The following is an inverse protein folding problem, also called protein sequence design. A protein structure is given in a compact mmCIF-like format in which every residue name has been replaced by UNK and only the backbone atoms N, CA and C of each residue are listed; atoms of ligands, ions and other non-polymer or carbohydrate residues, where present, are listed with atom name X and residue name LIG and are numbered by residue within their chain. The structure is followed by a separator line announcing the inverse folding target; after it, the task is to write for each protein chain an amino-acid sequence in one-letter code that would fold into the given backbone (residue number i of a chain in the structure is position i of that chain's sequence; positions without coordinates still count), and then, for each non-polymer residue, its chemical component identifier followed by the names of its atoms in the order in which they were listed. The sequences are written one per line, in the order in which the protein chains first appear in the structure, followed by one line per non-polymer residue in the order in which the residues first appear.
data_IF_600824620695
#
_entry.id   IF_600824620695
#
_cell.length_a   1.000
_cell.length_b   1.000
_cell.length_c   1.000
_cell.angle_alpha   90.00
_cell.angle_beta   90.00
_cell.angle_gamma   90.00
#
_symmetry.space_group_name_H-M   'P 1'
#
loop_
_entity.id
_entity.type
_entity.pdbx_description
1 polymer ?
#
# COMPACT_ATOMS: atom_id res chain seq x y z
N UNK A 1 0.42 9.05 27.17
CA UNK A 1 -0.67 10.23 26.43
C UNK A 1 0.08 9.89 24.84
N UNK A 2 -1.04 8.73 23.87
CA UNK A 2 -0.57 8.80 22.75
C UNK A 2 -0.37 10.24 21.94
N UNK A 3 0.95 10.42 21.27
CA UNK A 3 0.62 11.89 20.65
C UNK A 3 1.47 11.74 18.41
N UNK A 4 -0.30 12.17 17.86
CA UNK A 4 -1.17 12.82 18.52
C UNK A 4 -2.05 11.80 18.70
N UNK A 5 -3.44 12.19 19.97
CA UNK A 5 -4.31 11.35 20.30
C UNK A 5 -4.87 10.96 18.74
N UNK A 6 -5.60 9.54 19.36
CA UNK A 6 -6.25 8.73 18.10
C UNK A 6 -7.74 9.55 17.92
N UNK A 7 -7.34 9.83 16.45
CA UNK A 7 -8.72 10.37 15.61
C UNK A 7 -8.82 10.66 14.38
N UNK A 8 -9.75 10.29 14.08
CA UNK A 8 -10.49 10.49 12.63
C UNK A 8 -11.79 10.51 12.56
N UNK A 9 -11.82 11.58 10.83
CA UNK A 9 -13.39 11.77 10.33
C UNK A 9 -13.83 11.24 9.66
N UNK A 10 -15.42 10.81 9.27
CA UNK A 10 -15.41 10.20 8.60
C UNK A 10 -15.86 11.13 6.85
N UNK A 11 -15.72 11.01 5.78
CA UNK A 11 -15.95 11.72 4.81
C UNK A 11 -15.60 11.28 3.10
N UNK A 12 -15.54 12.33 2.43
CA UNK A 12 -15.06 11.80 1.40
C UNK A 12 -13.30 12.68 0.82
N UNK A 13 -12.29 11.42 0.56
CA UNK A 13 -10.94 11.57 0.81
C UNK A 13 -10.64 12.00 -0.61
N UNK A 14 -9.76 12.86 -0.93
CA UNK A 14 -9.44 13.21 -2.39
C UNK A 14 -9.00 12.20 -2.48
N UNK A 15 -8.83 12.17 -4.27
CA UNK A 15 -9.04 11.76 -5.22
C UNK A 15 -6.97 11.91 -5.34
N UNK A 16 -5.79 10.56 -5.90
CA UNK A 16 -4.76 11.22 -5.74
C UNK A 16 -4.21 11.05 -7.46
N UNK A 17 -3.81 12.08 -7.92
CA UNK A 17 -2.85 11.92 -9.27
C UNK A 17 -1.66 11.00 -9.11
N UNK A 18 -1.13 9.93 -9.35
CA UNK A 18 0.02 9.55 -9.22
C UNK A 18 0.74 9.49 -10.57
N UNK A 19 2.09 10.17 -10.95
CA UNK A 19 2.56 9.48 -11.77
C UNK A 19 4.09 8.88 -11.72
N UNK A 20 4.74 8.28 -12.74
CA UNK A 20 5.40 7.40 -12.82
C UNK A 20 6.42 7.28 -14.23
N UNK A 21 7.83 7.14 -14.18
CA UNK A 21 8.19 6.68 -15.92
C UNK A 21 7.87 5.84 -16.72
N UNK A 22 7.48 5.79 -17.76
CA UNK A 22 7.07 4.75 -18.93
C UNK A 22 8.20 4.12 -18.80
N UNK A 23 9.24 3.88 -19.15
CA UNK A 23 10.62 2.79 -18.80
C UNK A 23 10.88 2.74 -17.47
N UNK A 24 10.34 2.85 -16.46
CA UNK A 24 10.78 2.24 -15.18
C UNK A 24 9.31 2.56 -13.98
N UNK A 25 8.81 1.59 -13.52
CA UNK A 25 7.99 1.27 -12.89
C UNK A 25 8.28 1.68 -11.44
N UNK A 26 8.50 3.33 -11.62
CA UNK A 26 8.91 4.15 -9.81
C UNK A 26 7.73 5.25 -9.74
N UNK A 27 7.87 5.43 -8.37
CA UNK A 27 7.15 6.78 -8.31
C UNK A 27 7.55 7.71 -8.20
N UNK A 28 7.41 8.64 -9.30
CA UNK A 28 8.19 10.04 -9.57
C UNK A 28 7.32 11.44 -8.93
N UNK A 29 5.77 11.09 -8.87
CA UNK A 29 5.12 12.35 -7.95
C UNK A 29 3.78 11.63 -7.53
N UNK A 30 3.39 12.40 -6.74
CA UNK A 30 2.04 11.98 -6.14
C UNK A 30 1.62 13.58 -6.06
N UNK A 31 -0.18 14.25 -6.32
CA UNK A 31 -0.77 15.08 -5.91
C UNK A 31 -2.37 14.77 -5.62
N UNK A 32 -2.69 15.48 -4.49
CA UNK A 32 -4.00 15.52 -4.04
C UNK A 32 -4.97 15.88 -5.31
N UNK A 33 -6.10 15.33 -6.10
CA UNK A 33 -6.94 15.77 -6.21
C UNK A 33 -8.30 16.36 -5.66
N UNK A 34 -9.22 17.05 -5.85
CA UNK A 34 -10.69 17.46 -5.27
C UNK A 34 -10.88 16.08 -5.58
N UNK A 35 -11.89 15.48 -5.00
CA UNK A 35 -12.74 14.40 -4.73
C UNK A 35 -14.20 14.75 -5.51
N UNK A 36 -14.84 13.71 -5.93
CA UNK A 36 -16.12 13.91 -6.55
C UNK A 36 -16.00 13.82 -8.26
N UNK A 37 -14.90 13.19 -8.51
CA UNK A 37 -14.40 13.56 -9.92
C UNK A 37 -15.03 12.54 -11.10
N UNK A 38 -15.63 13.01 -12.23
CA UNK A 38 -16.46 11.98 -12.77
C UNK A 38 -15.41 11.16 -13.79
N UNK A 39 -15.99 10.18 -14.12
CA UNK A 39 -14.14 8.94 -14.90
C UNK A 39 -13.71 9.96 -16.55
N UNK A 40 -14.42 10.52 -17.36
CA UNK A 40 -14.37 12.03 -17.97
C UNK A 40 -12.84 13.00 -17.57
N UNK A 41 -13.30 13.66 -16.26
CA UNK A 41 -12.49 14.69 -15.80
C UNK A 41 -11.02 13.93 -15.61
N UNK A 42 -11.07 12.51 -14.49
CA UNK A 42 -9.91 11.83 -14.72
C UNK A 42 -9.07 11.16 -15.48
N UNK A 43 -9.48 11.01 -16.55
CA UNK A 43 -9.13 10.67 -18.19
C UNK A 43 -8.33 11.77 -18.43
N UNK A 44 -8.82 13.40 -18.47
CA UNK A 44 -8.85 14.22 -18.86
C UNK A 44 -7.30 14.83 -18.05
N UNK A 45 -7.22 14.57 -16.58
CA UNK A 45 -6.21 15.17 -16.02
C UNK A 45 -4.95 14.24 -16.09
N UNK A 46 -4.91 12.79 -16.42
CA UNK A 46 -4.19 11.65 -16.87
C UNK A 46 -3.26 12.13 -17.63
N UNK A 47 -4.92 12.53 -19.09
CA UNK A 47 -4.02 12.74 -20.18
C UNK A 47 -3.16 14.28 -20.23
N UNK A 48 -3.63 14.73 -19.44
CA UNK A 48 -2.54 16.28 -19.32
C UNK A 48 -1.40 15.43 -18.55
N UNK A 49 -1.15 14.56 -17.97
CA UNK A 49 -0.08 14.64 -17.09
C UNK A 49 0.66 13.68 -18.00
N UNK A 50 0.38 13.25 -19.05
CA UNK A 50 0.29 11.91 -19.84
C UNK A 50 1.60 13.31 -21.34
N UNK A 51 1.31 14.21 -21.49
CA UNK A 51 1.61 15.00 -22.26
C UNK A 51 3.41 15.39 -21.64
N UNK A 52 3.64 15.35 -21.09
CA UNK A 52 5.20 15.53 -20.46
C UNK A 52 5.73 14.12 -21.07
N UNK A 53 7.09 14.71 -21.06
CA UNK A 53 8.33 13.39 -21.47
C UNK A 53 8.22 12.37 -20.66
N UNK A 54 7.91 10.91 -21.33
CA UNK A 54 8.28 9.71 -19.99
C UNK A 54 7.70 9.31 -18.80
N UNK A 55 6.26 10.49 -19.19
CA UNK A 55 5.08 10.22 -17.97
C UNK A 55 3.94 9.01 -18.23
N UNK A 56 4.09 8.42 -17.02
CA UNK A 56 2.63 7.42 -17.14
C UNK A 56 1.93 7.94 -16.18
N UNK A 57 0.68 8.50 -16.23
CA UNK A 57 -0.50 8.84 -15.19
C UNK A 57 -1.84 7.98 -15.04
N UNK A 58 -2.12 7.86 -12.98
CA UNK A 58 -3.05 7.24 -12.99
C UNK A 58 -3.61 8.37 -11.37
N UNK A 59 -5.17 8.87 -11.92
CA UNK A 59 -6.26 9.28 -11.13
C UNK A 59 -6.77 8.38 -10.35
N UNK A 60 -6.55 8.18 -8.75
CA UNK A 60 -6.94 7.02 -7.91
C UNK A 60 -7.72 7.33 -7.07
N UNK A 61 -8.85 6.50 -6.39
CA UNK A 61 -9.55 6.38 -4.91
C UNK A 61 -8.26 6.24 -3.39
N UNK A 62 -8.50 7.33 -2.65
CA UNK A 62 -7.90 6.68 -1.02
C UNK A 62 -9.06 6.61 -0.52
N UNK A 63 -8.67 5.74 0.13
CA UNK A 63 -9.65 5.22 1.20
C UNK A 63 -9.49 5.85 2.50
N UNK A 64 -8.26 6.27 2.50
CA UNK A 64 -7.96 7.40 3.83
C UNK A 64 -6.89 7.75 3.22
N UNK A 65 -6.98 9.62 4.36
CA UNK A 65 -5.69 10.22 4.40
C UNK A 65 -5.13 10.92 5.92
N UNK A 66 -3.77 10.64 5.41
CA UNK A 66 -3.42 10.88 7.32
C UNK A 66 -3.20 12.20 7.17
N UNK A 67 -4.15 12.94 7.47
CA UNK A 67 -4.82 14.58 7.57
C UNK A 67 -4.41 14.03 9.46
N UNK A 68 -4.52 15.36 10.24
CA UNK A 68 -4.73 15.27 11.46
C UNK A 68 -6.54 16.30 11.75
N UNK A 69 -7.03 15.19 12.00
CA UNK A 69 -7.29 13.96 12.41
C UNK A 69 -7.38 13.50 11.02
N UNK A 70 -6.70 12.00 10.90
CA UNK A 70 -7.07 11.52 9.36
C UNK A 70 -8.76 11.88 9.14
N UNK A 71 -8.75 11.67 7.51
CA UNK A 71 -9.97 11.31 6.64
C UNK A 71 -9.84 9.88 6.48
N UNK A 72 -11.04 9.84 6.42
CA UNK A 72 -11.49 8.02 6.01
C UNK A 72 -12.85 7.97 5.52
N UNK A 73 -13.12 7.09 4.43
CA UNK A 73 -14.06 7.28 3.05
C UNK A 73 -15.28 6.79 4.35
N UNK A 74 -16.48 7.07 4.00
CA UNK A 74 -17.37 6.51 4.63
C UNK A 74 -18.53 5.33 3.52
N UNK A 75 -17.75 5.05 2.78
CA UNK A 75 -18.03 4.36 1.70
C UNK A 75 -18.41 2.68 1.68
N UNK A 76 -17.17 2.55 2.79
CA UNK A 76 -16.59 0.95 3.26
C UNK A 76 -16.93 0.58 4.64
N UNK A 77 -17.61 -1.00 4.28
CA UNK A 77 -17.70 -1.45 5.47
C UNK A 77 -17.31 -0.93 7.24
N UNK A 78 -17.71 -1.21 8.06
CA UNK A 78 -17.39 -0.60 9.83
C UNK A 78 -16.05 -1.36 9.73
N UNK A 79 -16.01 -2.78 9.35
CA UNK A 79 -14.32 -3.31 9.31
C UNK A 79 -13.15 -2.23 8.78
N UNK A 80 -13.36 -2.60 7.59
CA UNK A 80 -12.27 -2.21 6.95
C UNK A 80 -12.29 -0.15 7.02
N UNK A 81 -13.14 0.35 7.40
CA UNK A 81 -13.12 1.81 7.88
C UNK A 81 -12.47 2.05 9.07
N UNK A 82 -12.67 0.73 10.10
CA UNK A 82 -11.71 0.59 11.29
C UNK A 82 -10.41 0.68 10.99
N UNK A 83 -9.55 -0.23 9.75
CA UNK A 83 -8.38 -1.03 9.82
C UNK A 83 -7.59 0.24 8.89
N UNK A 84 -8.52 0.82 7.88
CA UNK A 84 -8.42 2.56 7.54
C UNK A 84 -7.88 3.44 8.47
N UNK A 85 -8.66 3.67 9.23
CA UNK A 85 -8.63 4.85 9.87
C UNK A 85 -7.44 4.37 11.32
N UNK A 86 -7.07 3.40 11.28
CA UNK A 86 -6.05 2.83 12.56
C UNK A 86 -4.25 3.08 11.41
N UNK A 87 -4.54 2.59 10.06
CA UNK A 87 -3.85 2.91 8.81
C UNK A 87 -3.51 4.49 8.79
N UNK A 88 -4.23 5.43 8.51
CA UNK A 88 -3.81 6.85 8.66
C UNK A 88 -3.86 7.50 10.13
N UNK A 89 -4.27 6.91 11.07
CA UNK A 89 -3.48 7.49 12.21
C UNK A 89 -1.77 6.85 12.79
N UNK A 90 -1.80 5.93 12.05
CA UNK A 90 -0.21 5.10 12.46
C UNK A 90 0.74 6.21 11.76
N UNK A 91 0.37 6.57 10.68
CA UNK A 91 0.93 7.61 9.65
C UNK A 91 1.04 9.16 10.38
N UNK A 92 0.30 9.11 11.03
CA UNK A 92 0.15 10.18 11.71
C UNK A 92 0.97 10.41 13.07
N UNK A 93 0.91 9.14 13.91
CA UNK A 93 1.85 8.59 15.13
C UNK A 93 3.20 8.64 14.30
N UNK A 94 3.65 8.19 13.58
CA UNK A 94 5.18 8.08 12.72
C UNK A 94 5.58 9.24 12.21
N UNK A 95 4.74 10.22 12.27
CA UNK A 95 5.40 11.54 11.38
C UNK A 95 6.15 12.32 12.37
N UNK A 96 5.71 12.16 13.34
CA UNK A 96 6.38 12.25 14.87
C UNK A 96 7.96 11.89 15.33
N UNK A 97 8.13 10.07 14.31
CA UNK A 97 9.65 9.46 14.74
C UNK A 97 10.36 8.64 13.91
N UNK A 98 11.39 8.61 13.76
CA UNK A 98 12.18 7.87 12.40
C UNK A 98 11.64 7.34 11.13
N UNK A 99 10.62 6.40 11.63
CA UNK A 99 9.90 5.73 10.73
C UNK A 99 9.10 6.68 9.85
N UNK A 100 8.52 7.65 10.07
CA UNK A 100 7.41 8.32 9.17
C UNK A 100 8.13 9.81 8.76
N UNK A 101 9.05 9.80 9.56
CA UNK A 101 10.42 11.63 9.31
C UNK A 101 11.15 10.87 7.94
N UNK A 102 11.42 10.05 7.73
CA UNK A 102 12.03 8.96 6.93
C UNK A 102 11.71 8.32 5.53
N UNK A 103 9.99 8.21 5.77
CA UNK A 103 9.14 7.67 4.71
C UNK A 103 10.00 8.01 3.31
N UNK A 104 10.39 9.44 3.31
CA UNK A 104 10.23 9.38 1.70
C UNK A 104 11.77 9.59 1.47
N UNK A 105 12.80 8.53 2.45
CA UNK A 105 13.96 8.75 2.03
C UNK A 105 14.45 8.22 0.80
N UNK A 106 14.12 6.48 0.67
CA UNK A 106 14.33 5.99 -0.48
C UNK A 106 13.03 5.15 -0.77
N UNK A 107 12.73 4.23 -1.88
CA UNK A 107 11.87 3.65 -2.43
C UNK A 107 11.61 2.44 -1.06
N UNK A 108 12.32 2.06 -0.32
CA UNK A 108 12.49 0.92 0.70
C UNK A 108 11.64 1.40 1.53
N UNK A 109 12.30 2.68 2.16
CA UNK A 109 11.57 3.73 3.18
C UNK A 109 9.79 4.17 2.91
N UNK A 110 9.86 4.32 1.66
CA UNK A 110 8.40 3.99 1.85
C UNK A 110 7.23 3.01 1.59
N UNK A 111 8.28 1.71 0.52
CA UNK A 111 7.43 0.55 0.91
C UNK A 111 7.37 -0.04 2.35
N UNK A 112 8.42 0.21 3.25
CA UNK A 112 8.66 -0.69 4.81
C UNK A 112 7.99 0.23 5.25
N UNK A 113 7.47 1.44 5.14
CA UNK A 113 6.21 2.77 6.08
C UNK A 113 4.88 2.06 5.86
N UNK A 114 4.52 2.19 4.44
CA UNK A 114 3.51 1.77 4.34
C UNK A 114 2.40 0.24 4.49
N UNK A 115 3.68 -0.67 4.02
CA UNK A 115 3.71 -2.05 4.29
C UNK A 115 3.15 -2.06 5.94
N UNK A 116 4.60 -1.55 6.50
CA UNK A 116 4.50 -1.51 8.65
C UNK A 116 2.75 -0.83 8.81
N UNK A 117 2.25 0.14 8.25
CA UNK A 117 0.87 0.93 8.30
C UNK A 117 0.11 0.14 8.14
N UNK A 118 -0.27 -0.64 6.83
CA UNK A 118 -1.22 -1.45 6.49
C UNK A 118 -1.21 -3.10 7.36
N UNK A 119 -0.09 -3.96 7.86
CA UNK A 119 -0.02 -4.33 8.46
C UNK A 119 -0.46 -4.45 10.20
N UNK A 120 0.37 -3.42 10.52
CA UNK A 120 -0.53 -3.21 11.83
C UNK A 120 -1.42 -2.46 11.80
N UNK A 121 -2.08 -1.40 10.68
CA UNK A 121 -3.64 -0.81 11.08
C UNK A 121 -4.89 -2.22 10.79
N UNK A 122 -4.26 -2.82 10.12
CA UNK A 122 -5.07 -4.09 9.69
C UNK A 122 -5.19 -5.30 11.08
N UNK A 123 -4.13 -5.01 11.89
CA UNK A 123 -4.53 -5.78 13.47
C UNK A 123 -5.26 -5.07 14.43
N UNK A 124 -5.26 -3.58 14.48
CA UNK A 124 -5.33 -2.40 15.43
C UNK A 124 -6.88 -2.18 14.68
N UNK A 125 -6.96 -2.29 13.74
CA UNK A 125 -8.50 -1.74 13.20
C UNK A 125 -9.49 -3.34 13.46
N UNK A 126 -8.75 -4.29 13.28
CA UNK A 126 -9.41 -5.32 13.94
C UNK A 126 -10.14 -5.77 15.20
N UNK A 127 -9.18 -4.92 16.09
CA UNK A 127 -9.25 -5.22 17.47
C UNK A 127 -10.17 -4.27 17.74
N UNK A 128 -9.91 -2.96 17.35
CA UNK A 128 -11.25 -2.00 17.01
C UNK A 128 -12.38 -2.20 17.05
N UNK A 129 -12.90 -2.94 15.63
CA UNK A 129 -13.80 -3.46 15.38
C UNK A 129 -14.40 -4.72 16.28
N UNK A 130 -13.75 -5.42 17.00
CA UNK A 130 -14.11 -6.38 17.81
C UNK A 130 -14.45 -5.88 19.09
N UNK A 131 -14.00 -4.99 19.54
CA UNK A 131 -13.80 -3.87 21.09
C UNK A 131 -15.66 -3.39 20.58
N UNK A 132 -16.09 -3.27 19.91
CA UNK A 132 -17.03 -2.60 19.64
C UNK A 132 -18.68 -3.75 19.16
N UNK A 133 -17.79 -4.64 19.64
CA UNK A 133 -19.24 -6.09 19.75
C UNK A 133 -19.11 -6.76 18.26
N UNK A 134 -18.93 -6.64 17.41
CA UNK A 134 -18.52 -7.53 16.33
C UNK A 134 -17.75 -8.61 16.51
N UNK A 135 -17.95 -9.42 15.48
CA UNK A 135 -16.74 -10.99 15.45
C UNK A 135 -16.18 -10.63 14.49
N UNK A 136 -15.04 -10.97 14.53
CA UNK A 136 -13.82 -11.06 13.20
C UNK A 136 -13.98 -12.58 12.79
N UNK A 137 -14.74 -13.49 12.13
CA UNK A 137 -15.09 -14.26 11.41
C UNK A 137 -13.62 -14.57 11.19
N UNK A 138 -12.39 -15.12 11.51
CA UNK A 138 -11.18 -15.36 11.40
C UNK A 138 -11.22 -15.25 9.55
N UNK A 139 -11.08 -13.96 9.31
CA UNK A 139 -11.50 -13.56 7.12
C UNK A 139 -9.59 -13.70 6.84
N UNK A 140 -8.37 -14.07 7.49
CA UNK A 140 -7.27 -14.82 7.71
C UNK A 140 -7.80 -15.94 6.44
N UNK A 141 -8.32 -16.66 6.79
CA UNK A 141 -9.07 -17.69 5.76
C UNK A 141 -9.77 -17.36 4.19
N UNK A 142 -10.66 -16.09 4.23
CA UNK A 142 -11.32 -15.43 3.39
C UNK A 142 -10.38 -14.33 2.73
N UNK A 143 -9.20 -13.89 3.28
CA UNK A 143 -7.94 -12.94 2.16
C UNK A 143 -7.10 -13.77 1.64
N UNK A 144 -6.94 -14.89 2.39
CA UNK A 144 -5.77 -15.25 1.14
C UNK A 144 -6.00 -16.85 0.29
N UNK A 145 -7.08 -16.99 0.75
CA UNK A 145 -7.91 -18.26 0.13
C UNK A 145 -9.24 -18.22 -0.36
N UNK A 146 -9.62 -16.95 -1.22
CA UNK A 146 -10.55 -16.82 -2.10
C UNK A 146 -10.15 -17.26 -3.16
N UNK A 147 -10.14 -17.87 -4.30
CA UNK A 147 -9.83 -18.62 -5.30
C UNK A 147 -9.87 -17.33 -6.41
N UNK A 148 -10.84 -16.62 -6.31
CA UNK A 148 -10.95 -15.46 -6.91
C UNK A 148 -9.61 -14.03 -6.67
N UNK A 149 -9.28 -14.24 -5.24
CA UNK A 149 -8.04 -13.34 -4.98
C UNK A 149 -6.79 -13.89 -5.57
N UNK A 150 -6.78 -14.91 -5.54
CA UNK A 150 -5.53 -15.44 -5.47
C UNK A 150 -5.10 -15.84 -7.25
N UNK A 151 -5.91 -15.56 -8.46
CA UNK A 151 -6.29 -15.08 -9.38
C UNK A 151 -5.80 -13.75 -9.93
N UNK A 152 -6.41 -12.76 -9.30
CA UNK A 152 -6.06 -11.44 -9.43
C UNK A 152 -4.49 -11.82 -9.02
N UNK A 153 -4.54 -12.01 -7.79
CA UNK A 153 -2.77 -11.76 -7.12
C UNK A 153 -1.77 -12.47 -7.90
N UNK A 154 -2.05 -13.80 -8.92
CA UNK A 154 -1.46 -14.08 -9.91
C UNK A 154 -0.82 -13.52 -10.78
N UNK A 155 -2.30 -12.82 -11.51
CA UNK A 155 -2.07 -12.19 -12.89
C UNK A 155 -1.28 -10.61 -12.38
N UNK A 156 -1.52 -9.71 -11.44
CA UNK A 156 -1.00 -8.73 -11.04
C UNK A 156 0.68 -8.96 -10.86
N UNK A 157 0.87 -9.94 -10.40
CA UNK A 157 2.13 -9.97 -9.69
C UNK A 157 2.99 -10.65 -11.07
N UNK A 158 2.52 -11.55 -12.21
CA UNK A 158 3.04 -11.72 -13.67
C UNK A 158 3.24 -10.84 -14.27
N UNK A 159 2.05 -10.39 -14.19
CA UNK A 159 2.16 -9.08 -14.88
C UNK A 159 3.46 -7.79 -14.25
N UNK A 160 3.80 -7.42 -13.41
CA UNK A 160 4.73 -6.76 -12.74
C UNK A 160 6.19 -7.45 -13.40
N UNK A 161 6.14 -8.56 -12.84
CA UNK A 161 7.65 -9.31 -13.05
C UNK A 161 7.84 -9.51 -15.04
N UNK A 162 7.01 -9.15 -15.53
CA UNK A 162 6.96 -9.61 -16.65
C UNK A 162 7.01 -7.58 -17.46
N UNK A 163 6.64 -7.23 -17.15
CA UNK A 163 6.77 -5.74 -17.52
C UNK A 163 8.38 -5.15 -17.40
N UNK A 164 8.61 -5.14 -16.08
CA UNK A 164 9.86 -4.78 -15.30
C UNK A 164 11.17 -5.35 -16.07
N UNK A 165 10.73 -6.69 -16.99
CA UNK A 165 11.81 -7.15 -18.13
C UNK A 165 11.46 -6.56 -19.11
N UNK A 166 10.41 -6.25 -19.78
CA UNK A 166 10.38 -5.37 -20.91
C UNK A 166 11.21 -4.57 -20.81
N UNK A 167 10.88 -3.41 -19.73
CA UNK A 167 11.31 -1.88 -19.48
C UNK A 167 13.01 -2.06 -19.45
N UNK A 168 13.46 -3.05 -18.74
CA UNK A 168 14.96 -3.25 -18.65
C UNK A 168 15.52 -3.57 -19.94
N UNK A 169 14.53 -4.30 -20.51
CA UNK A 169 15.37 -3.74 -22.17
C UNK A 169 14.72 -3.46 -23.09
N UNK A 170 14.63 -1.91 -22.75
CA UNK A 170 13.65 -1.09 -23.51
C UNK A 170 12.82 -0.69 -24.10
N UNK A 171 11.70 -1.99 -23.61
CA UNK A 171 10.42 -2.33 -24.59
C UNK A 171 9.27 -1.59 -24.23
N UNK A 172 9.15 -0.12 -24.22
CA UNK A 172 8.37 0.44 -23.27
C UNK A 172 7.01 -0.04 -23.87
N UNK A 173 6.74 0.41 -25.33
CA UNK A 173 5.62 -0.05 -26.22
C UNK A 173 4.92 -1.54 -25.92
N UNK A 174 5.59 -2.35 -25.58
CA UNK A 174 5.37 -3.80 -25.47
C UNK A 174 5.15 -3.84 -24.31
N UNK A 175 5.78 -3.40 -23.39
CA UNK A 175 5.33 -3.50 -22.22
C UNK A 175 3.73 -2.97 -21.78
N UNK A 176 3.53 -1.47 -22.10
CA UNK A 176 2.17 -0.88 -22.36
C UNK A 176 1.43 -1.81 -22.89
N UNK A 177 1.23 -2.67 -24.12
CA UNK A 177 0.42 -3.38 -24.80
C UNK A 177 -0.25 -4.76 -24.24
N UNK A 178 1.21 -5.19 -23.41
CA UNK A 178 1.27 -6.26 -22.78
C UNK A 178 -0.02 -6.04 -21.23
N UNK A 179 0.32 -4.65 -20.27
CA UNK A 179 -0.36 -4.49 -19.70
C UNK A 179 -2.27 -4.03 -20.05
N UNK A 180 -1.91 -3.50 -21.36
CA UNK A 180 -3.53 -3.24 -21.75
C UNK A 180 -4.28 -4.84 -21.84
N UNK A 181 -3.72 -5.68 -22.68
CA UNK A 181 -3.71 -7.13 -22.36
C UNK A 181 -4.78 -7.59 -21.37
N UNK A 182 -3.41 -7.55 -19.88
CA UNK A 182 -4.15 -8.16 -19.13
C UNK A 182 -4.82 -7.10 -18.24
N UNK A 183 -5.32 -6.15 -18.31
CA UNK A 183 -6.37 -5.37 -18.00
C UNK A 183 -7.51 -5.92 -18.61
N UNK A 184 -7.48 -6.24 -19.61
CA UNK A 184 -8.37 -6.77 -20.23
C UNK A 184 -9.26 -8.10 -19.92
N UNK A 185 -7.83 -9.14 -19.39
CA UNK A 185 -8.22 -10.42 -18.75
C UNK A 185 -8.84 -10.03 -17.36
N UNK A 186 -8.01 -9.34 -17.08
CA UNK A 186 -9.18 -8.94 -15.55
C UNK A 186 -10.40 -8.63 -15.45
N UNK A 187 -10.86 -7.74 -16.48
CA UNK A 187 -11.75 -7.21 -16.82
C UNK A 187 -12.96 -8.52 -17.15
N UNK A 188 -12.56 -9.48 -18.22
CA UNK A 188 -13.13 -10.43 -18.19
C UNK A 188 -13.30 -11.56 -17.15
N UNK A 189 -12.81 -11.32 -15.88
CA UNK A 189 -12.69 -12.15 -14.67
C UNK A 189 -13.21 -11.47 -13.44
N UNK A 190 -14.25 -10.43 -13.77
CA UNK A 190 -14.89 -9.58 -13.17
C UNK A 190 -14.56 -8.49 -12.43
N UNK A 191 -13.20 -8.28 -12.32
CA UNK A 191 -12.04 -7.24 -11.42
C UNK A 191 -12.17 -5.97 -12.03
N UNK A 192 -12.99 -4.63 -11.48
CA UNK A 192 -12.86 -3.49 -12.06
C UNK A 192 -12.02 -2.90 -11.70
N UNK A 193 -10.68 -3.05 -12.39
CA UNK A 193 -9.74 -2.02 -13.22
C UNK A 193 -9.95 -1.22 -13.85
N UNK A 194 -9.74 0.05 -13.65
CA UNK A 194 -9.77 0.93 -14.40
C UNK A 194 -8.77 1.27 -15.42
N UNK A 195 -7.94 1.44 -15.28
CA UNK A 195 -6.49 1.59 -15.60
C UNK A 195 -4.99 0.57 -15.31
N UNK A 196 -4.47 0.01 -16.14
CA UNK A 196 -3.64 -0.93 -15.44
C UNK A 196 -1.73 -0.40 -16.49
N UNK A 197 -1.40 0.48 -15.74
CA UNK A 197 -0.12 1.22 -16.50
C UNK A 197 1.11 0.99 -15.02
N UNK A 198 2.10 1.78 -15.35
CA UNK A 198 3.17 1.68 -14.90
C UNK A 198 2.82 2.67 -13.36
N UNK A 199 2.36 3.44 -13.63
CA UNK A 199 2.07 4.35 -12.75
C UNK A 199 0.62 3.25 -11.49
N UNK A 200 -0.19 2.49 -12.08
CA UNK A 200 -0.67 1.46 -11.42
C UNK A 200 0.10 0.71 -10.60
N UNK A 201 1.48 0.27 -11.31
CA UNK A 201 2.27 -0.81 -10.71
C UNK A 201 3.22 -0.03 -9.57
N UNK A 202 3.43 1.56 -9.70
CA UNK A 202 4.52 2.36 -8.80
C UNK A 202 3.58 2.62 -7.85
N UNK A 203 2.25 2.85 -7.89
CA UNK A 203 1.09 3.30 -6.21
C UNK A 203 1.30 2.12 -5.68
N UNK A 204 0.47 0.91 -5.96
CA UNK A 204 0.17 -0.37 -5.66
C UNK A 204 1.24 -0.85 -5.08
N UNK A 205 2.18 -0.94 -6.13
CA UNK A 205 3.66 -1.92 -5.47
C UNK A 205 4.37 -0.98 -3.89
N UNK A 206 4.08 0.16 -3.39
CA UNK A 206 4.37 0.40 -2.25
C UNK A 206 3.80 -0.07 -0.88
N UNK A 207 2.81 -0.96 -1.39
CA UNK A 207 1.92 -1.89 -0.30
C UNK A 207 2.88 -3.20 -0.65
N UNK A 208 4.04 -3.87 0.30
CA UNK A 208 4.48 -4.66 -0.52
C UNK A 208 3.68 -5.95 0.06
N UNK A 209 2.57 -5.94 0.55
CA UNK A 209 1.41 -7.17 0.68
C UNK A 209 0.69 -7.22 0.02
N UNK A 210 0.60 -6.00 -1.09
CA UNK A 210 -0.31 -6.09 -2.52
C UNK A 210 0.63 -6.95 -3.56
N UNK A 211 -0.60 -7.53 -4.41
CA UNK A 211 -0.53 -8.00 -5.64
C UNK A 211 0.47 -7.64 -6.59
N UNK A 212 0.74 -6.38 -6.65
CA UNK A 212 1.31 -5.69 -7.43
C UNK A 212 3.54 -5.35 -6.89
N UNK A 213 3.49 -5.92 -6.01
CA UNK A 213 5.06 -5.82 -5.24
C UNK A 213 5.72 -7.19 -5.75
N UNK A 214 6.62 -6.69 -5.56
CA UNK A 214 7.95 -8.06 -5.43
C UNK A 214 9.00 -7.91 -4.32
N UNK A 215 8.40 -6.96 -3.49
CA UNK A 215 9.49 -6.56 -2.62
C UNK A 215 9.54 -7.82 -1.30
N UNK A 216 10.80 -7.28 -0.82
CA UNK A 216 11.06 -8.89 0.72
C UNK A 216 10.61 -8.40 1.84
N UNK A 217 10.22 -6.83 1.33
CA UNK A 217 10.17 -6.54 2.85
C UNK A 217 8.60 -6.55 3.51
N UNK A 218 7.47 -6.81 2.60
CA UNK A 218 6.58 -7.49 3.09
C UNK A 218 6.60 -9.11 4.15
N UNK A 219 7.36 -9.81 3.59
CA UNK A 219 7.43 -10.90 4.14
C UNK A 219 8.55 -10.63 5.52
N UNK A 220 9.54 -9.92 5.58
CA UNK A 220 10.48 -9.64 6.26
C UNK A 220 9.77 -8.81 7.50
N UNK A 221 8.55 -7.49 7.21
CA UNK A 221 7.66 -6.94 8.26
C UNK A 221 6.92 -8.24 9.03
N UNK A 222 6.01 -9.29 8.41
CA UNK A 222 5.59 -10.24 8.67
C UNK A 222 6.28 -11.26 9.63
N UNK A 223 7.11 -11.48 9.34
CA UNK A 223 8.71 -12.11 10.00
C UNK A 223 9.19 -11.85 11.68
N UNK A 224 9.21 -10.28 11.42
CA UNK A 224 9.57 -9.34 12.63
C UNK A 224 7.92 -9.19 13.16
N UNK A 225 6.95 -9.25 12.79
CA UNK A 225 6.11 -8.61 13.76
C UNK A 225 5.65 -9.98 14.62
N UNK A 226 6.13 -11.67 14.12
CA UNK A 226 5.66 -12.72 14.36
C UNK A 226 6.81 -12.74 15.73
N UNK A 227 7.20 -11.74 16.21
CA UNK A 227 8.46 -11.84 17.37
C UNK A 227 7.93 -11.05 18.21
N UNK A 228 6.54 -10.52 18.26
CA UNK A 228 5.73 -9.51 19.39
C UNK A 228 4.66 -10.23 19.53
N UNK A 229 4.51 -10.12 21.29
CA UNK A 229 3.15 -10.51 21.66
C UNK A 229 2.14 -9.68 21.67
N UNK A 230 2.02 -8.83 21.17
CA UNK A 230 1.04 -7.29 20.83
C UNK A 230 1.66 -6.46 19.98
N UNK A 231 0.50 -5.91 18.52
CA UNK A 231 0.81 -4.91 17.84
C UNK A 231 1.70 -3.61 18.49
N UNK A 232 1.17 -3.27 19.71
CA UNK A 232 1.69 -2.01 20.26
C UNK A 232 2.83 -2.06 20.50
N UNK A 233 3.69 -3.61 20.50
CA UNK A 233 5.36 -3.21 20.68
C UNK A 233 5.82 -3.54 19.70
N UNK A 234 5.23 -4.10 19.01
CA UNK A 234 5.64 -4.03 17.42
C UNK A 234 5.46 -2.77 16.56
N UNK A 235 4.53 -1.70 16.87
CA UNK A 235 4.35 -0.37 16.28
C UNK A 235 5.60 0.45 16.88
N UNK A 236 6.22 0.21 18.50
CA UNK A 236 6.92 1.15 19.15
C UNK A 236 8.18 0.60 18.89
N UNK A 237 8.48 -0.58 18.20
CA UNK A 237 9.85 -1.00 17.62
C UNK A 237 9.94 -0.62 16.38
N UNK A 238 9.18 -0.59 15.55
CA UNK A 238 9.21 -0.09 14.41
C UNK A 238 9.33 1.25 14.07
N UNK A 239 8.66 2.02 15.15
CA UNK A 239 9.01 3.52 15.15
C UNK A 239 10.28 4.42 14.99
N UNK A 240 11.07 3.52 15.94
CA UNK A 240 13.26 3.73 16.32
C UNK A 240 13.56 3.38 14.73
N UNK A 241 12.88 2.68 13.72
CA UNK A 241 13.92 2.82 12.50
C UNK A 241 13.59 4.05 11.92
N UNK A 242 15.09 4.35 11.45
CA UNK A 242 15.57 5.32 10.39
C UNK A 242 15.62 5.15 9.24
N UNK A 243 16.26 3.91 8.59
CA UNK A 243 16.19 3.66 7.53
C UNK A 243 16.00 2.05 7.46
N UNK A 244 16.42 1.31 5.98
CA UNK A 244 16.02 0.16 5.77
C UNK A 244 17.08 -0.94 6.21
N UNK A 245 18.50 -0.74 6.57
CA UNK A 245 19.28 -1.30 7.01
C UNK A 245 19.18 -1.41 8.40
N UNK A 246 18.88 -0.53 9.08
CA UNK A 246 18.47 -0.32 10.58
C UNK A 246 17.39 -1.32 10.62
N UNK A 247 16.23 -1.76 10.05
CA UNK A 247 15.28 -2.65 10.02
C UNK A 247 16.00 -3.91 9.73
N UNK A 248 16.35 -4.19 9.21
CA UNK A 248 17.37 -5.37 8.78
C UNK A 248 18.17 -6.03 10.05
N UNK A 249 18.82 -5.46 10.51
CA UNK A 249 19.74 -5.50 11.95
C UNK A 249 18.92 -6.01 12.49
N UNK A 250 17.45 -5.49 12.69
CA UNK A 250 16.52 -4.98 14.04
C UNK A 250 16.07 -7.04 13.75
N UNK A 251 15.76 -7.39 12.16
CA UNK A 251 15.31 -8.42 11.67
C UNK A 251 16.45 -9.30 12.51
N UNK A 252 17.44 -9.58 12.06
CA UNK A 252 18.25 -10.06 12.15
C UNK A 252 18.94 -10.24 13.71
N UNK A 253 18.49 -9.51 14.43
CA UNK A 253 18.64 -9.58 16.08
C UNK A 253 17.88 -10.26 16.63
N UNK A 254 16.52 -10.62 16.37
CA UNK A 254 15.77 -11.47 16.69
C UNK A 254 15.59 -12.54 16.08
N UNK A 255 15.77 -13.09 14.91
CA UNK A 255 15.76 -14.44 14.35
C UNK A 255 17.13 -15.09 15.06
N UNK A 256 18.78 -14.14 15.97
CA UNK A 256 19.42 -14.93 16.33
C UNK A 256 18.75 -15.06 17.73
N UNK A 257 18.19 -14.05 18.37
CA UNK A 257 17.87 -14.19 19.79
C UNK A 257 16.64 -15.85 19.51
N UNK A 258 16.33 -15.78 18.78
CA UNK A 258 15.39 -17.17 19.07
C UNK A 258 16.25 -18.63 18.50
N UNK A 259 17.48 -18.52 17.79
CA UNK A 259 18.02 -19.42 17.48
C UNK A 259 18.70 -19.96 18.51
N UNK A 260 19.43 -18.97 19.55
CA UNK A 260 19.92 -19.34 20.72
C UNK A 260 19.09 -19.73 22.11
N UNK A 261 17.74 -19.61 22.39
CA UNK A 261 16.73 -19.79 22.87
C UNK A 261 15.68 -20.76 22.15
N UNK A 262 16.20 -22.14 21.51
CA UNK A 262 15.77 -22.97 20.95
C UNK A 262 17.11 -24.45 21.19
#
# INVERSE_FOLDING_TARGET
LLIPPTDFRLGDPPHILITSRRDKIELTGSKLIKPNLEWSDRTEIESKAEQYENTSALVDDLAGLGTYPAIVSDKDELRQLMRTAAHEWLHNYWILKPLGRNMWSSQNMQILNETAADLAGNELGDEAFEVLGNTTVNSYRYDSLNPGNSHLIRILRETRTVVEEMLENGEIEKAEQYMDKQLWNLKLGGYNIRKLNQAYFAFRGNYAESPASISPIGQELRELRGYFDNVGDFIESLSQIGDYGQFQYVLNLKRKQLFINK
#
